data_IF_562433308248
#
_entry.id   IF_562433308248
#
_cell.length_a   1.000
_cell.length_b   1.000
_cell.length_c   1.000
_cell.angle_alpha   90.00
_cell.angle_beta   90.00
_cell.angle_gamma   90.00
#
_symmetry.space_group_name_H-M   'P 1'
#
loop_
_entity.id
_entity.type
_entity.pdbx_description
1 polymer ?
#
# COMPACT_ATOMS: atom_id res chain seq x y z
N UNK A 1 -17.89 -4.22 31.59
CA UNK A 1 -16.55 -4.20 31.74
C UNK A 1 -16.07 -5.10 29.95
N UNK A 2 -16.43 -6.60 30.29
CA UNK A 2 -16.45 -7.19 28.94
C UNK A 2 -17.19 -6.98 28.00
N UNK A 3 -17.80 -6.03 27.35
CA UNK A 3 -18.59 -6.13 26.72
C UNK A 3 -18.21 -4.76 26.01
N UNK A 4 -17.65 -4.10 26.57
CA UNK A 4 -17.00 -2.66 26.08
C UNK A 4 -15.69 -2.89 25.99
N UNK A 5 -14.48 -3.69 26.57
CA UNK A 5 -13.63 -4.21 26.07
C UNK A 5 -13.73 -4.69 24.33
N UNK A 6 -14.65 -5.54 24.05
CA UNK A 6 -15.09 -6.26 22.72
C UNK A 6 -15.15 -5.05 21.75
N UNK A 7 -15.99 -4.29 22.09
CA UNK A 7 -16.16 -3.39 21.18
C UNK A 7 -15.36 -2.28 20.80
N UNK A 8 -14.56 -1.81 21.86
CA UNK A 8 -13.06 -1.27 21.42
C UNK A 8 -12.23 -1.40 20.57
N UNK A 9 -12.20 -3.32 20.56
CA UNK A 9 -11.47 -4.00 20.19
C UNK A 9 -11.84 -4.19 18.80
N UNK A 10 -12.77 -4.27 18.28
CA UNK A 10 -13.51 -4.27 17.15
C UNK A 10 -13.25 -2.77 16.39
N UNK A 11 -13.52 -1.87 17.26
CA UNK A 11 -13.60 -0.54 16.38
C UNK A 11 -11.67 -0.27 16.17
N UNK A 12 -10.97 -0.50 17.06
CA UNK A 12 -9.63 -0.69 16.82
C UNK A 12 -9.22 -1.40 15.83
N UNK A 13 -9.81 -2.69 15.28
CA UNK A 13 -9.39 -3.80 14.57
C UNK A 13 -9.59 -2.77 13.05
N UNK A 14 -11.36 -2.31 12.81
CA UNK A 14 -11.36 -1.93 11.83
C UNK A 14 -10.54 -0.74 11.11
N UNK A 15 -10.53 0.16 12.16
CA UNK A 15 -9.51 1.43 11.91
C UNK A 15 -8.17 0.93 11.78
N UNK A 16 -7.35 -0.42 11.74
CA UNK A 16 -6.19 -0.45 11.05
C UNK A 16 -6.22 -1.93 9.66
N UNK A 17 -7.81 -1.74 9.37
CA UNK A 17 -7.94 -1.85 8.22
C UNK A 17 -7.10 -1.57 7.40
N UNK A 18 -6.36 -1.17 6.67
CA UNK A 18 -5.45 -0.31 5.71
C UNK A 18 -6.02 -0.89 3.99
N UNK A 19 -7.12 0.42 3.79
CA UNK A 19 -8.15 0.18 2.91
C UNK A 19 -7.16 0.24 1.41
N UNK A 20 -6.85 -1.10 0.90
CA UNK A 20 -5.82 -0.37 -0.44
C UNK A 20 -6.88 0.14 -1.34
N UNK A 21 -6.49 1.42 -1.55
CA UNK A 21 -8.14 1.92 -2.38
C UNK A 21 -7.16 2.15 -3.79
N UNK A 22 -7.32 2.05 -4.94
CA UNK A 22 -6.82 2.29 -6.35
C UNK A 22 -6.85 3.58 -6.49
N UNK A 23 -5.58 3.89 -6.76
CA UNK A 23 -4.62 5.40 -6.71
C UNK A 23 -4.34 5.16 -8.53
N UNK A 24 -4.33 6.01 -8.80
CA UNK A 24 -3.89 6.77 -9.86
C UNK A 24 -2.49 7.73 -9.54
N UNK A 25 -1.57 7.41 -10.32
CA UNK A 25 -0.48 8.22 -10.44
C UNK A 25 0.29 8.07 -11.79
N UNK A 26 0.90 9.67 -11.51
CA UNK A 26 1.28 10.35 -13.14
C UNK A 26 2.64 11.12 -12.35
N UNK A 27 3.99 10.56 -12.93
CA UNK A 27 4.88 11.48 -12.45
C UNK A 27 6.24 10.62 -13.47
N UNK A 28 7.59 10.95 -13.15
CA UNK A 28 8.57 10.96 -13.60
C UNK A 28 9.22 9.63 -13.61
N UNK A 29 9.49 8.91 -14.41
CA UNK A 29 10.68 8.24 -13.64
C UNK A 29 12.30 8.09 -13.42
N UNK A 30 12.07 8.06 -12.15
CA UNK A 30 13.51 8.02 -11.84
C UNK A 30 14.76 6.68 -11.92
N UNK A 31 14.19 5.56 -11.91
CA UNK A 31 15.09 4.13 -11.82
C UNK A 31 14.05 3.26 -12.03
N UNK A 32 14.42 2.00 -13.10
CA UNK A 32 13.77 1.07 -13.03
C UNK A 32 14.81 -0.53 -12.67
N UNK A 33 14.23 -0.51 -11.96
CA UNK A 33 14.75 -2.27 -11.34
C UNK A 33 14.39 -3.62 -12.23
N UNK A 34 15.34 -3.85 -13.36
CA UNK A 34 14.70 -5.45 -14.43
C UNK A 34 14.42 -6.58 -13.74
N UNK A 35 15.35 -6.39 -12.63
CA UNK A 35 15.61 -8.04 -11.24
C UNK A 35 14.03 -8.10 -10.71
N UNK A 36 14.26 -6.89 -9.86
CA UNK A 36 13.33 -7.05 -8.99
C UNK A 36 11.57 -6.62 -10.07
N UNK A 37 11.66 -6.55 -10.87
CA UNK A 37 10.07 -5.87 -11.63
C UNK A 37 9.49 -4.75 -10.99
N UNK A 38 10.34 -3.71 -10.93
CA UNK A 38 9.93 -2.19 -10.58
C UNK A 38 10.27 -0.73 -11.30
N UNK A 39 9.51 -0.15 -10.96
CA UNK A 39 9.57 1.47 -11.38
C UNK A 39 9.37 1.97 -10.27
N UNK A 40 10.58 3.28 -10.35
CA UNK A 40 10.67 4.04 -9.21
C UNK A 40 10.20 5.38 -9.33
N UNK A 41 9.74 6.10 -9.20
CA UNK A 41 8.98 7.36 -9.67
C UNK A 41 10.07 8.52 -8.94
N UNK A 42 10.08 9.76 -9.22
CA UNK A 42 10.85 10.92 -9.09
C UNK A 42 10.28 11.65 -7.10
N UNK A 43 9.04 11.09 -7.13
CA UNK A 43 8.27 11.13 -5.80
C UNK A 43 9.26 10.36 -4.59
N UNK A 44 9.83 9.21 -5.07
CA UNK A 44 10.71 8.21 -4.17
C UNK A 44 9.58 6.96 -4.01
N UNK A 45 8.23 6.82 -5.08
CA UNK A 45 7.56 5.68 -4.52
C UNK A 45 7.63 4.67 -5.90
N UNK A 46 7.88 3.64 -5.27
CA UNK A 46 8.27 2.18 -6.36
C UNK A 46 7.01 1.67 -6.60
N UNK A 47 7.22 0.91 -8.02
CA UNK A 47 5.91 0.50 -8.32
C UNK A 47 6.05 -1.08 -8.98
N UNK A 48 5.79 -2.29 -8.10
CA UNK A 48 5.75 -3.29 -8.77
C UNK A 48 5.24 -3.41 -10.01
N UNK A 49 5.61 -4.06 -10.96
CA UNK A 49 4.78 -5.13 -12.04
C UNK A 49 4.62 -6.13 -12.37
N UNK A 50 3.15 -6.18 -13.08
CA UNK A 50 2.62 -7.34 -13.03
C UNK A 50 3.58 -8.49 -13.66
N UNK A 51 4.12 -8.04 -14.57
CA UNK A 51 4.94 -9.20 -15.23
C UNK A 51 5.64 -10.49 -14.95
N UNK A 52 6.08 -10.47 -13.53
CA UNK A 52 6.83 -11.08 -12.71
C UNK A 52 7.62 -12.14 -13.25
N UNK A 53 8.72 -10.72 -14.40
CA UNK A 53 10.20 -11.96 -15.14
C UNK A 53 11.06 -12.22 -13.93
#
# INVERSE_FOLDING_TARGET
MKKSVITAAMIMAIASANVAYAKATTGTIASIDKKGDSITLSDGKTFSLPEGI
#
